data_IF_263402695195
#
_entry.id   IF_263402695195
#
_cell.length_a   1.000
_cell.length_b   1.000
_cell.length_c   1.000
_cell.angle_alpha   90.00
_cell.angle_beta   90.00
_cell.angle_gamma   90.00
#
_symmetry.space_group_name_H-M   'P 1'
#
loop_
_entity.id
_entity.type
_entity.pdbx_description
1 polymer ?
#
# COMPACT_ATOMS: atom_id res chain seq x y z
N UNK A 1 44.13 -3.42 -137.16
CA UNK A 1 43.50 -3.03 -137.97
C UNK A 1 42.03 -3.74 -137.49
N UNK A 2 41.42 -2.61 -138.32
CA UNK A 2 39.97 -2.88 -138.53
C UNK A 2 39.04 -3.47 -137.39
N UNK A 3 38.04 -3.32 -136.87
CA UNK A 3 36.71 -2.49 -137.34
C UNK A 3 35.98 -3.27 -137.71
N UNK A 4 34.42 -3.90 -136.90
CA UNK A 4 32.83 -3.12 -137.34
C UNK A 4 32.49 -3.22 -135.87
N UNK A 5 31.75 -2.34 -135.43
CA UNK A 5 30.94 -1.59 -135.57
C UNK A 5 29.21 -2.43 -135.57
N UNK A 6 28.73 -1.52 -134.98
CA UNK A 6 26.82 -1.97 -134.66
C UNK A 6 26.75 -3.00 -134.16
N UNK A 7 25.82 -3.02 -133.08
CA UNK A 7 24.34 -2.36 -133.21
C UNK A 7 23.45 -2.08 -131.78
N UNK A 8 22.68 -1.15 -131.44
CA UNK A 8 22.51 0.06 -130.09
C UNK A 8 21.11 -1.21 -129.25
N UNK A 9 21.34 -0.41 -128.35
CA UNK A 9 20.25 -0.02 -127.86
C UNK A 9 19.61 -0.25 -125.89
N UNK A 10 19.94 1.23 -125.47
CA UNK A 10 19.11 1.18 -123.95
C UNK A 10 18.82 0.50 -123.00
N UNK A 11 19.18 1.07 -121.72
CA UNK A 11 19.20 2.39 -121.44
C UNK A 11 19.64 2.69 -119.58
N UNK A 12 20.53 3.26 -119.25
CA UNK A 12 20.40 3.48 -118.14
C UNK A 12 19.23 3.84 -116.75
N UNK A 13 18.91 3.27 -115.63
CA UNK A 13 18.64 4.00 -114.81
C UNK A 13 19.17 3.91 -113.41
N UNK A 14 19.51 4.53 -112.84
CA UNK A 14 20.37 4.72 -111.55
C UNK A 14 19.08 4.74 -110.13
N UNK A 15 19.73 5.08 -108.76
CA UNK A 15 18.49 5.22 -107.56
C UNK A 15 18.35 4.32 -106.67
N UNK A 16 18.43 4.12 -105.74
CA UNK A 16 18.38 4.82 -104.46
C UNK A 16 17.86 3.82 -102.67
N UNK A 17 18.18 3.87 -101.43
CA UNK A 17 18.07 3.07 -100.88
C UNK A 17 16.55 3.47 -100.46
N UNK A 18 15.41 1.99 -100.78
CA UNK A 18 14.37 2.03 -100.55
C UNK A 18 14.06 2.69 -98.81
N UNK A 19 13.74 3.65 -98.71
CA UNK A 19 12.78 4.08 -97.17
C UNK A 19 11.22 3.80 -97.79
N UNK A 20 10.90 2.44 -96.92
CA UNK A 20 9.79 1.66 -97.00
C UNK A 20 8.38 2.79 -96.41
N UNK A 21 7.90 3.46 -97.66
CA UNK A 21 7.10 4.25 -97.19
C UNK A 21 5.69 3.53 -96.34
N UNK A 22 5.80 3.56 -95.16
CA UNK A 22 4.27 2.56 -95.03
C UNK A 22 3.28 3.26 -95.25
N UNK A 23 2.49 3.01 -96.68
CA UNK A 23 1.29 3.47 -96.20
C UNK A 23 -0.24 3.33 -95.16
N UNK A 24 -0.42 4.14 -94.82
CA UNK A 24 -1.20 4.46 -93.76
C UNK A 24 -2.42 4.09 -94.11
N UNK A 25 -2.36 2.93 -93.72
CA UNK A 25 -4.01 2.10 -94.20
C UNK A 25 -5.05 2.98 -93.26
N UNK A 26 -5.33 3.97 -93.85
CA UNK A 26 -6.62 4.70 -93.46
C UNK A 26 -8.04 4.21 -93.05
N UNK A 27 -8.44 3.60 -92.19
CA UNK A 27 -9.62 3.15 -92.23
C UNK A 27 -10.64 4.15 -91.73
N UNK A 28 -11.39 4.65 -93.14
CA UNK A 28 -12.73 5.56 -92.36
C UNK A 28 -12.40 7.04 -92.55
N UNK A 29 -10.86 7.41 -93.12
CA UNK A 29 -10.43 8.84 -92.93
C UNK A 29 -9.59 9.26 -91.78
N UNK A 30 -9.59 7.88 -90.62
CA UNK A 30 -8.26 8.49 -89.80
C UNK A 30 -7.11 7.14 -89.81
N UNK A 31 -5.96 7.98 -89.97
CA UNK A 31 -4.72 7.31 -89.32
C UNK A 31 -4.57 6.10 -88.50
N UNK A 32 -3.90 4.70 -88.55
CA UNK A 32 -3.80 3.27 -87.70
C UNK A 32 -3.79 3.96 -86.34
N UNK A 33 -3.31 5.13 -85.99
CA UNK A 33 -2.89 5.68 -84.54
C UNK A 33 -4.08 6.36 -84.10
N UNK A 34 -4.72 6.99 -85.04
CA UNK A 34 -6.54 7.54 -84.47
C UNK A 34 -7.08 6.41 -83.97
N UNK A 35 -7.16 5.31 -84.58
CA UNK A 35 -7.94 4.26 -84.17
C UNK A 35 -7.89 3.92 -82.64
N UNK A 36 -5.74 3.55 -82.45
CA UNK A 36 -5.34 3.36 -81.38
C UNK A 36 -5.80 4.68 -80.27
N UNK A 37 -5.79 5.39 -80.49
CA UNK A 37 -6.28 6.66 -79.45
C UNK A 37 -7.31 6.73 -79.08
N UNK A 38 -8.80 6.42 -80.16
CA UNK A 38 -10.08 5.99 -80.07
C UNK A 38 -10.37 5.04 -79.00
N UNK A 39 -9.41 3.92 -79.11
CA UNK A 39 -9.43 2.93 -78.74
C UNK A 39 -9.12 3.44 -77.15
N UNK A 40 -7.91 3.85 -76.78
CA UNK A 40 -7.54 4.41 -75.66
C UNK A 40 -8.55 5.21 -74.86
N UNK A 41 -9.27 6.47 -75.64
CA UNK A 41 -10.41 6.99 -74.96
C UNK A 41 -11.46 6.50 -74.75
N UNK A 42 -11.50 4.92 -75.51
CA UNK A 42 -12.64 4.34 -74.66
C UNK A 42 -12.65 3.80 -73.44
N UNK A 43 -11.41 3.04 -73.39
CA UNK A 43 -10.94 2.50 -72.19
C UNK A 43 -11.03 3.56 -71.20
N UNK A 44 -10.47 4.52 -71.34
CA UNK A 44 -10.16 5.75 -70.40
C UNK A 44 -11.67 5.88 -70.11
N UNK A 45 -12.88 6.22 -71.08
CA UNK A 45 -14.01 6.18 -70.68
C UNK A 45 -14.91 5.14 -69.77
N UNK A 46 -14.49 4.30 -69.96
CA UNK A 46 -14.46 2.90 -69.77
C UNK A 46 -14.31 2.87 -67.64
N UNK A 47 -13.07 3.19 -67.74
CA UNK A 47 -12.67 3.45 -66.12
C UNK A 47 -12.93 4.38 -65.47
N UNK A 48 -13.36 5.28 -66.09
CA UNK A 48 -13.91 6.44 -65.40
C UNK A 48 -15.17 6.25 -65.41
N UNK A 49 -16.05 5.90 -65.96
CA UNK A 49 -17.69 5.12 -65.77
C UNK A 49 -17.65 3.93 -64.76
N UNK A 50 -17.00 3.28 -64.78
CA UNK A 50 -16.73 2.28 -63.90
C UNK A 50 -16.02 2.37 -62.01
N UNK A 51 -15.78 3.82 -62.37
CA UNK A 51 -15.47 4.75 -60.84
C UNK A 51 -14.62 4.21 -60.65
N UNK A 52 -13.49 3.16 -61.08
CA UNK A 52 -11.84 2.58 -60.12
C UNK A 52 -11.37 3.77 -59.62
N UNK A 53 -11.02 4.85 -60.37
CA UNK A 53 -10.42 5.73 -59.65
C UNK A 53 -10.84 6.20 -57.76
N UNK A 54 -11.93 6.08 -58.13
CA UNK A 54 -12.85 6.68 -56.86
C UNK A 54 -12.25 5.63 -56.07
N UNK A 55 -12.84 4.05 -56.46
CA UNK A 55 -12.00 3.48 -55.73
C UNK A 55 -11.27 2.76 -54.96
N UNK A 56 -10.30 3.07 -55.72
CA UNK A 56 -8.65 3.27 -54.95
C UNK A 56 -8.49 4.33 -53.91
N UNK A 57 -8.90 5.43 -54.35
CA UNK A 57 -9.11 6.57 -53.27
C UNK A 57 -9.57 6.19 -52.38
N UNK A 58 -11.33 5.35 -52.28
CA UNK A 58 -11.98 5.56 -51.20
C UNK A 58 -11.05 3.81 -50.18
N UNK A 59 -10.03 3.22 -50.88
CA UNK A 59 -9.74 2.27 -50.14
C UNK A 59 -7.86 2.66 -49.65
N UNK A 60 -8.07 3.78 -49.91
CA UNK A 60 -6.62 4.25 -49.39
C UNK A 60 -7.17 5.25 -48.21
N UNK A 61 -8.13 5.89 -47.99
CA UNK A 61 -8.92 6.84 -47.06
C UNK A 61 -9.23 5.74 -46.21
N UNK A 62 -9.91 4.77 -46.21
CA UNK A 62 -10.12 3.88 -45.15
C UNK A 62 -8.68 3.35 -44.91
N UNK A 63 -8.10 2.45 -45.47
CA UNK A 63 -6.51 2.41 -44.31
C UNK A 63 -6.19 3.60 -43.24
N UNK A 64 -6.01 4.73 -44.31
CA UNK A 64 -5.64 5.80 -43.54
C UNK A 64 -6.47 6.16 -42.50
N UNK A 65 -7.70 6.12 -42.23
CA UNK A 65 -8.85 6.10 -41.45
C UNK A 65 -8.18 5.12 -39.97
N UNK A 66 -8.28 4.18 -40.65
CA UNK A 66 -7.49 2.79 -39.69
C UNK A 66 -6.40 2.88 -39.11
N UNK A 67 -5.39 3.73 -39.62
CA UNK A 67 -4.51 3.95 -39.06
C UNK A 67 -4.58 4.75 -38.08
N UNK A 68 -5.49 6.01 -38.30
CA UNK A 68 -5.46 6.80 -37.29
C UNK A 68 -6.26 6.46 -36.21
N UNK A 69 -7.36 5.81 -36.16
CA UNK A 69 -7.93 4.68 -35.19
C UNK A 69 -7.08 4.41 -34.35
N UNK A 70 -6.17 3.48 -35.02
CA UNK A 70 -5.11 2.63 -34.24
C UNK A 70 -4.28 2.88 -33.71
N UNK A 71 -3.78 4.39 -34.25
CA UNK A 71 -2.89 5.25 -33.68
C UNK A 71 -3.49 6.06 -32.37
N UNK A 72 -4.99 6.71 -32.49
CA UNK A 72 -5.52 7.13 -31.30
C UNK A 72 -5.98 6.33 -30.58
N UNK A 73 -6.12 5.19 -30.54
CA UNK A 73 -6.31 4.16 -29.70
C UNK A 73 -4.86 4.20 -28.56
N UNK A 74 -3.88 3.71 -29.30
CA UNK A 74 -2.48 3.40 -28.45
C UNK A 74 -1.95 4.57 -27.83
N UNK A 75 -2.44 5.91 -28.36
CA UNK A 75 -1.91 7.07 -27.70
C UNK A 75 -2.63 7.18 -26.46
N UNK A 76 -4.27 6.58 -26.42
CA UNK A 76 -4.87 6.72 -25.47
C UNK A 76 -4.84 5.82 -23.99
N UNK A 77 -4.22 3.94 -25.17
CA UNK A 77 -3.91 3.18 -23.62
C UNK A 77 -2.59 3.59 -23.41
N UNK A 78 -1.35 4.50 -24.16
CA UNK A 78 -0.68 5.24 -23.55
C UNK A 78 -0.93 6.09 -22.25
N UNK A 79 -1.70 6.97 -22.82
CA UNK A 79 -2.05 7.89 -21.91
C UNK A 79 -2.89 7.27 -20.24
N UNK A 80 -3.82 6.30 -20.62
CA UNK A 80 -4.51 5.30 -19.36
C UNK A 80 -2.99 4.58 -18.49
N UNK A 81 -1.90 4.72 -19.31
CA UNK A 81 -0.93 3.39 -18.78
C UNK A 81 -0.06 4.20 -17.64
N UNK A 82 -0.02 5.71 -17.99
CA UNK A 82 0.57 7.09 -17.59
C UNK A 82 0.09 6.99 -16.53
N UNK A 83 -1.42 7.52 -16.26
CA UNK A 83 -2.40 8.04 -15.23
C UNK A 83 -2.08 7.01 -14.00
N UNK A 84 -2.86 5.03 -14.52
CA UNK A 84 -2.28 4.57 -13.62
C UNK A 84 -0.90 4.18 -13.33
N UNK A 85 0.44 4.67 -13.94
CA UNK A 85 1.42 4.86 -13.04
C UNK A 85 1.75 5.78 -12.08
N UNK A 86 1.06 6.99 -12.87
CA UNK A 86 0.88 8.19 -11.64
C UNK A 86 0.27 7.61 -10.39
N UNK A 87 -1.24 6.75 -10.49
CA UNK A 87 -1.70 6.95 -9.45
C UNK A 87 -1.37 5.52 -8.55
N UNK A 88 -0.58 4.82 -9.14
CA UNK A 88 0.69 3.95 -8.30
C UNK A 88 1.43 4.26 -7.24
N UNK A 89 2.26 5.05 -7.94
CA UNK A 89 3.50 5.66 -7.98
C UNK A 89 2.93 6.86 -6.30
N UNK A 90 1.14 7.45 -6.60
CA UNK A 90 1.31 8.09 -5.62
C UNK A 90 0.33 7.42 -4.24
N UNK A 91 -0.56 6.52 -4.69
CA UNK A 91 -0.76 5.06 -3.56
C UNK A 91 0.44 4.57 -2.91
N UNK A 92 1.87 4.58 -3.48
CA UNK A 92 2.91 3.87 -2.66
C UNK A 92 3.50 4.89 -2.20
N UNK A 93 3.52 5.90 -2.19
CA UNK A 93 3.88 7.14 -1.32
C UNK A 93 3.20 7.54 -0.16
N UNK A 94 2.28 7.46 -0.82
CA UNK A 94 0.52 7.74 0.61
C UNK A 94 0.86 6.29 2.06
N UNK A 95 1.34 5.16 1.21
CA UNK A 95 0.99 4.35 1.68
C UNK A 95 2.43 4.27 2.69
N UNK A 96 3.61 4.61 2.22
CA UNK A 96 4.45 4.64 2.86
C UNK A 96 4.80 5.90 3.73
N UNK A 97 4.21 7.07 3.79
CA UNK A 97 3.85 8.20 4.54
C UNK A 97 2.59 6.88 6.16
N UNK A 98 1.91 6.65 5.46
CA UNK A 98 1.00 5.93 6.67
C UNK A 98 1.53 5.13 7.22
N UNK A 99 1.91 4.23 6.83
CA UNK A 99 3.55 3.53 7.89
C UNK A 99 4.04 3.73 8.51
N UNK A 100 5.11 5.13 8.18
CA UNK A 100 5.69 5.70 8.78
C UNK A 100 4.93 6.34 9.81
N UNK A 101 4.13 6.97 9.69
CA UNK A 101 2.98 7.09 10.77
C UNK A 101 2.19 6.16 11.93
N UNK A 102 2.19 5.21 11.10
CA UNK A 102 1.79 4.23 11.99
C UNK A 102 2.71 3.79 13.10
N UNK A 103 4.15 3.45 12.41
CA UNK A 103 5.50 3.31 13.75
C UNK A 103 5.39 4.57 14.34
N UNK A 104 5.55 5.34 14.12
CA UNK A 104 5.73 6.78 14.77
C UNK A 104 4.72 6.59 16.08
N UNK A 105 3.74 6.45 15.68
CA UNK A 105 2.31 6.80 16.58
C UNK A 105 2.60 5.45 17.49
N UNK A 106 3.04 4.10 17.05
CA UNK A 106 3.23 3.14 17.90
C UNK A 106 4.35 3.35 19.28
N UNK A 107 5.23 4.11 18.44
CA UNK A 107 6.36 4.12 19.32
C UNK A 107 5.88 5.60 20.56
N UNK A 108 5.19 6.46 20.34
CA UNK A 108 4.35 7.17 21.31
C UNK A 108 3.75 6.50 22.16
N UNK A 109 2.83 5.34 21.71
CA UNK A 109 1.58 4.87 22.54
C UNK A 109 2.72 4.33 23.15
N UNK A 110 3.33 3.17 22.92
CA UNK A 110 4.79 2.28 23.70
C UNK A 110 5.18 3.26 24.58
N UNK A 111 5.65 4.66 24.36
CA UNK A 111 6.50 5.15 25.49
C UNK A 111 5.22 5.24 26.66
N UNK A 112 4.11 6.10 26.39
CA UNK A 112 3.03 6.32 27.53
C UNK A 112 3.03 4.71 27.73
N UNK A 113 2.16 4.10 27.17
CA UNK A 113 2.48 2.63 28.18
C UNK A 113 3.40 2.28 29.37
N UNK A 114 4.34 2.59 28.72
CA UNK A 114 5.79 2.18 29.48
C UNK A 114 5.99 3.05 31.09
N UNK A 115 5.28 4.79 30.74
CA UNK A 115 5.61 5.79 31.50
C UNK A 115 4.33 5.44 32.79
N UNK A 116 3.06 4.95 31.83
CA UNK A 116 1.83 4.52 32.61
C UNK A 116 1.87 3.57 33.81
N UNK A 117 2.98 2.49 33.30
CA UNK A 117 3.18 1.26 33.92
C UNK A 117 4.26 1.50 34.80
N UNK A 118 5.21 2.29 34.84
CA UNK A 118 5.82 2.87 35.89
C UNK A 118 5.14 3.67 37.33
N UNK A 119 4.76 4.50 36.92
CA UNK A 119 3.57 5.22 37.54
C UNK A 119 2.49 4.57 38.70
N UNK A 120 2.14 3.28 37.67
CA UNK A 120 1.25 1.90 38.65
C UNK A 120 2.11 1.41 39.57
N UNK A 121 3.13 1.14 39.01
CA UNK A 121 3.68 0.15 39.79
C UNK A 121 4.70 0.92 41.05
N UNK A 122 4.94 2.02 40.97
CA UNK A 122 5.10 3.17 41.89
C UNK A 122 4.45 3.14 42.85
N UNK A 123 2.77 3.25 42.65
CA UNK A 123 1.54 3.48 43.63
C UNK A 123 1.47 2.27 44.02
N UNK A 124 1.36 1.32 42.83
CA UNK A 124 1.49 -0.43 43.56
C UNK A 124 2.61 -0.66 45.30
N UNK A 125 3.78 -0.57 44.52
CA UNK A 125 5.12 -0.79 45.49
C UNK A 125 4.25 0.43 46.65
N UNK A 126 4.35 2.01 46.58
CA UNK A 126 3.99 2.38 47.71
C UNK A 126 2.66 1.94 48.64
N UNK A 127 1.71 1.58 48.02
CA UNK A 127 0.51 0.89 48.75
C UNK A 127 0.66 -0.34 49.42
N UNK A 128 1.88 -1.17 48.66
CA UNK A 128 2.40 -2.84 49.16
C UNK A 128 3.12 -2.28 50.41
N UNK A 129 3.84 -1.28 50.45
CA UNK A 129 4.75 -1.08 51.76
C UNK A 129 3.66 -0.48 52.94
N UNK A 130 2.91 0.78 52.50
CA UNK A 130 1.79 0.95 53.69
C UNK A 130 1.46 -0.49 54.35
N UNK A 131 1.19 -0.92 53.60
CA UNK A 131 -0.08 -2.49 53.95
C UNK A 131 1.33 -3.16 54.93
N UNK A 132 1.95 -3.45 54.61
CA UNK A 132 3.35 -3.99 55.43
C UNK A 132 3.54 -3.22 56.63
N UNK A 133 4.12 -1.83 56.81
CA UNK A 133 4.04 -1.05 57.36
C UNK A 133 2.92 -1.29 58.82
N UNK A 134 1.86 -1.11 58.01
CA UNK A 134 0.45 -1.21 59.31
C UNK A 134 0.45 -2.28 59.86
N UNK A 135 0.50 -3.56 59.07
CA UNK A 135 0.59 -5.12 59.53
C UNK A 135 2.10 -5.22 60.53
N UNK A 136 3.39 -4.87 60.41
CA UNK A 136 4.01 -5.00 61.08
C UNK A 136 3.65 -3.81 62.32
N UNK A 137 3.03 -2.56 62.27
CA UNK A 137 2.43 -2.01 63.49
C UNK A 137 1.46 -2.89 64.25
N UNK A 138 0.40 -2.92 63.92
CA UNK A 138 -0.27 -4.11 64.20
C UNK A 138 -0.42 -5.55 64.66
N UNK A 139 1.50 -6.13 64.31
CA UNK A 139 1.81 -6.77 65.11
C UNK A 139 2.68 -6.58 66.38
N UNK A 140 3.19 -5.46 66.50
CA UNK A 140 3.85 -4.39 66.98
C UNK A 140 3.49 -4.71 68.37
N UNK A 141 1.52 -4.00 68.35
CA UNK A 141 1.12 -3.70 69.62
C UNK A 141 0.02 -5.12 69.94
N UNK A 142 0.24 -6.33 69.06
CA UNK A 142 0.00 -7.45 69.58
C UNK A 142 1.27 -7.81 70.38
N UNK A 143 2.39 -8.09 70.36
CA UNK A 143 3.25 -8.44 70.57
C UNK A 143 3.57 -7.95 72.27
N UNK A 144 3.52 -6.52 72.11
CA UNK A 144 3.44 -5.60 73.40
C UNK A 144 2.44 -6.11 74.49
N UNK A 145 1.08 -6.12 73.95
CA UNK A 145 0.13 -6.52 74.44
C UNK A 145 -0.11 -8.02 75.47
N UNK A 146 1.05 -9.31 74.22
CA UNK A 146 1.61 -10.47 75.61
C UNK A 146 1.68 -9.89 76.08
N UNK A 147 3.21 -9.52 75.93
CA UNK A 147 4.65 -9.11 76.80
C UNK A 147 4.11 -8.93 77.91
N UNK A 148 2.77 -7.50 78.49
CA UNK A 148 2.21 -7.58 79.50
C UNK A 148 1.47 -8.04 79.93
N UNK A 149 0.69 -9.00 79.12
CA UNK A 149 0.24 -9.84 80.11
C UNK A 149 0.81 -11.20 80.66
N UNK A 150 1.66 -11.40 79.79
CA UNK A 150 2.70 -12.41 80.62
C UNK A 150 3.29 -11.98 81.33
N UNK A 151 4.28 -10.82 81.28
CA UNK A 151 4.15 -10.16 82.83
C UNK A 151 3.59 -9.72 84.21
N UNK A 152 2.43 -9.46 83.82
CA UNK A 152 1.48 -9.38 84.74
C UNK A 152 0.81 -10.92 85.21
N UNK A 153 0.71 -11.89 84.34
CA UNK A 153 0.67 -12.99 85.19
C UNK A 153 1.85 -13.60 85.86
N UNK A 154 3.08 -13.53 85.24
CA UNK A 154 3.86 -13.74 86.36
C UNK A 154 4.25 -13.18 87.83
N UNK A 155 3.84 -11.84 87.75
CA UNK A 155 4.21 -10.90 88.76
C UNK A 155 2.67 -11.65 89.71
N UNK A 156 1.40 -11.57 89.37
CA UNK A 156 0.62 -12.65 90.03
C UNK A 156 0.52 -13.62 90.41
N UNK A 157 1.44 -14.59 89.24
CA UNK A 157 1.74 -15.88 89.91
C UNK A 157 2.96 -15.72 91.46
N UNK A 158 3.64 -14.71 90.85
CA UNK A 158 4.64 -14.70 91.96
C UNK A 158 4.78 -13.89 93.58
N UNK A 159 3.20 -13.17 93.46
CA UNK A 159 3.08 -12.62 94.74
C UNK A 159 1.99 -13.29 95.14
N UNK A 160 1.07 -14.32 94.24
CA UNK A 160 0.45 -15.61 95.12
C UNK A 160 1.46 -16.49 95.54
N UNK A 161 2.41 -16.97 94.98
CA UNK A 161 3.60 -17.60 96.13
C UNK A 161 4.15 -17.29 97.16
N UNK A 162 4.42 -16.18 97.31
CA UNK A 162 4.57 -15.03 98.43
C UNK A 162 3.73 -14.98 99.45
N UNK A 163 2.46 -14.63 98.96
CA UNK A 163 1.39 -14.67 100.19
C UNK A 163 1.14 -16.21 100.51
N UNK A 164 1.11 -17.28 99.52
CA UNK A 164 1.25 -18.81 100.26
C UNK A 164 2.61 -19.08 101.31
N UNK A 165 3.08 -18.62 101.17
CA UNK A 165 4.47 -18.95 102.36
C UNK A 165 4.05 -17.96 103.33
N UNK A 166 3.76 -16.57 103.31
CA UNK A 166 3.46 -15.93 104.63
C UNK A 166 2.33 -16.20 105.16
N UNK A 167 1.36 -17.18 104.76
CA UNK A 167 -0.19 -17.33 105.13
C UNK A 167 0.30 -17.95 106.75
N UNK A 168 0.47 -17.94 107.78
CA UNK A 168 0.55 -18.49 108.72
C UNK A 168 -0.69 -18.57 109.47
N UNK A 169 -1.23 -19.40 110.49
CA UNK A 169 -2.29 -19.87 111.05
C UNK A 169 -2.92 -18.17 112.03
N UNK A 170 -1.65 -17.55 112.82
CA UNK A 170 -1.64 -15.64 113.15
C UNK A 170 -2.36 -14.89 112.14
N UNK A 171 -1.79 -15.12 110.97
CA UNK A 171 -1.80 -13.69 109.81
C UNK A 171 -3.75 -13.73 109.34
N UNK A 172 -4.61 -14.70 108.90
CA UNK A 172 -5.67 -15.26 109.02
C UNK A 172 -6.68 -14.37 109.83
N UNK A 173 -6.43 -14.19 111.09
CA UNK A 173 -6.93 -13.37 111.83
C UNK A 173 -7.42 -12.16 111.72
N UNK A 174 -5.93 -11.41 111.41
CA UNK A 174 -5.89 -9.99 111.33
C UNK A 174 -6.18 -9.58 109.89
N UNK A 175 -6.24 -10.29 109.38
CA UNK A 175 -6.61 -10.36 107.73
C UNK A 175 -8.46 -10.24 107.66
N UNK A 176 -9.08 -11.26 108.12
CA UNK A 176 -10.67 -11.70 108.66
C UNK A 176 -11.01 -9.85 109.29
N UNK A 177 -10.42 -9.66 110.38
CA UNK A 177 -10.89 -8.21 111.02
C UNK A 177 -10.98 -7.23 110.22
N UNK A 178 -9.91 -7.15 109.04
CA UNK A 178 -9.75 -5.67 108.75
C UNK A 178 -10.46 -5.65 107.52
N UNK A 179 -10.88 -6.91 107.03
CA UNK A 179 -11.86 -7.21 105.79
C UNK A 179 -13.48 -6.54 106.28
N UNK A 180 -13.37 -7.16 107.52
CA UNK A 180 -14.74 -6.77 108.33
C UNK A 180 -14.80 -5.89 108.82
N UNK A 181 -13.67 -5.21 109.23
CA UNK A 181 -13.67 -3.67 109.35
C UNK A 181 -13.76 -2.98 108.04
N UNK A 182 -13.67 -3.35 106.82
CA UNK A 182 -13.40 -2.14 105.33
C UNK A 182 -15.06 -2.63 104.58
N UNK A 183 -15.80 -3.58 105.06
CA UNK A 183 -16.82 -3.50 104.93
C UNK A 183 -17.76 -2.82 105.62
N UNK A 184 -17.64 -2.55 106.84
CA UNK A 184 -18.18 -1.42 107.68
C UNK A 184 -18.02 0.18 107.18
N UNK A 185 -16.75 0.06 106.57
CA UNK A 185 -16.68 1.75 106.45
C UNK A 185 -17.14 2.19 104.83
N UNK A 186 -17.61 0.78 104.30
CA UNK A 186 -18.51 1.52 102.92
C UNK A 186 -19.72 0.89 102.94
N UNK A 187 -20.73 0.67 103.94
CA UNK A 187 -21.74 0.68 104.52
C UNK A 187 -22.15 1.90 104.97
N UNK A 188 -21.31 3.08 104.87
CA UNK A 188 -21.58 4.50 105.57
C UNK A 188 -21.98 5.39 104.64
#
# INVERSE_FOLDING_TARGET
MAEVAGTELNATTLANPETIEHGEMTALGLPPGGWVALSMLVVIAIILWKKVPTAIAASLDKKIAGIRTQLDEASKLRAEAEALKAEYAKKAAAAAGEAASIVEHAHAEAALIVEKAKSDAETLIARRSKMAEDKIAAAERGAIAELRAKAANAAAAAAAQIIGEKLDAGSDKGLVDRTIAGLGQRAN
#
